data_IF_614053000826
#
_entry.id   IF_614053000826
#
_cell.length_a   1.000
_cell.length_b   1.000
_cell.length_c   1.000
_cell.angle_alpha   90.00
_cell.angle_beta   90.00
_cell.angle_gamma   90.00
#
_symmetry.space_group_name_H-M   'P 1'
#
loop_
_entity.id
_entity.type
_entity.pdbx_description
1 polymer ?
#
# COMPACT_ATOMS: atom_id res chain seq x y z
N UNK A 1 12.03 -33.17 -11.15
CA UNK A 1 11.76 -31.73 -10.31
C UNK A 1 13.19 -31.51 -9.93
N UNK A 2 13.22 -30.13 -9.72
CA UNK A 2 15.07 -29.19 -9.36
C UNK A 2 15.41 -30.62 -8.45
N UNK A 3 14.76 -30.35 -6.95
CA UNK A 3 15.26 -30.97 -6.39
C UNK A 3 16.21 -32.81 -6.33
N UNK A 4 15.98 -33.29 -7.80
CA UNK A 4 16.57 -34.73 -8.20
C UNK A 4 17.96 -33.93 -9.23
N UNK A 5 18.06 -32.91 -9.48
CA UNK A 5 19.01 -31.93 -10.21
C UNK A 5 20.21 -32.12 -9.53
N UNK A 6 21.37 -32.38 -9.79
CA UNK A 6 22.42 -31.62 -10.06
C UNK A 6 22.91 -30.64 -9.78
N UNK A 7 23.19 -29.64 -9.28
CA UNK A 7 23.78 -28.07 -9.12
C UNK A 7 24.55 -28.01 -10.96
N UNK A 8 25.98 -29.14 -11.00
CA UNK A 8 26.36 -28.60 -12.18
C UNK A 8 25.38 -29.37 -13.30
N UNK A 9 24.66 -29.66 -13.56
CA UNK A 9 23.61 -29.94 -14.54
C UNK A 9 22.50 -28.56 -15.16
N UNK A 10 22.54 -28.01 -14.09
CA UNK A 10 21.94 -26.74 -14.19
C UNK A 10 22.67 -25.29 -15.16
N UNK A 11 21.77 -25.18 -16.23
CA UNK A 11 22.13 -24.35 -17.17
C UNK A 11 21.15 -23.52 -17.37
N UNK A 12 20.97 -22.19 -18.74
CA UNK A 12 20.17 -21.86 -19.20
C UNK A 12 18.58 -22.44 -19.24
N UNK A 13 18.75 -23.35 -19.98
CA UNK A 13 17.63 -24.31 -20.56
C UNK A 13 16.81 -24.79 -19.21
N UNK A 14 17.42 -25.11 -17.75
CA UNK A 14 16.68 -25.45 -16.76
C UNK A 14 15.68 -24.37 -16.45
N UNK A 15 16.14 -23.11 -16.71
CA UNK A 15 15.65 -21.83 -16.61
C UNK A 15 13.89 -22.05 -16.68
N UNK A 16 13.74 -22.30 -18.31
CA UNK A 16 12.43 -22.82 -18.68
C UNK A 16 11.77 -23.80 -18.12
N UNK A 17 12.49 -24.77 -18.02
CA UNK A 17 12.06 -25.99 -17.60
C UNK A 17 11.19 -25.79 -16.42
N UNK A 18 11.89 -25.52 -15.13
CA UNK A 18 11.84 -25.24 -13.91
C UNK A 18 10.86 -24.61 -12.88
N UNK A 19 11.22 -22.71 -14.14
CA UNK A 19 10.71 -21.84 -12.81
C UNK A 19 9.94 -21.00 -14.26
N UNK A 20 9.16 -20.01 -13.60
CA UNK A 20 8.02 -19.78 -14.33
C UNK A 20 9.14 -18.51 -15.03
N UNK A 21 8.30 -18.01 -16.61
CA UNK A 21 9.20 -17.00 -17.28
C UNK A 21 8.86 -15.51 -16.77
N UNK A 22 10.19 -15.09 -16.56
CA UNK A 22 10.60 -14.15 -15.43
C UNK A 22 10.38 -12.76 -15.99
N UNK A 23 9.79 -12.47 -17.35
CA UNK A 23 9.85 -11.51 -17.86
C UNK A 23 8.62 -10.66 -17.60
N UNK A 24 8.84 -9.41 -17.61
CA UNK A 24 8.47 -8.21 -16.97
C UNK A 24 7.34 -8.47 -17.77
N UNK A 25 5.49 -7.69 -18.17
CA UNK A 25 4.53 -7.83 -18.20
C UNK A 25 3.51 -8.68 -18.52
N UNK A 26 3.28 -7.88 -18.99
CA UNK A 26 1.84 -9.13 -19.43
C UNK A 26 1.26 -9.52 -20.97
N UNK A 27 1.21 -10.70 -21.15
CA UNK A 27 0.75 -11.15 -22.98
C UNK A 27 -0.63 -10.65 -22.96
N UNK A 28 -0.76 -9.96 -24.05
CA UNK A 28 -1.99 -9.24 -24.77
C UNK A 28 -3.24 -10.54 -24.61
N UNK A 29 -3.66 -11.60 -24.76
CA UNK A 29 -3.97 -12.23 -24.30
C UNK A 29 -4.55 -13.00 -23.48
N UNK A 30 -3.62 -12.62 -22.07
CA UNK A 30 -3.88 -12.71 -20.85
C UNK A 30 -4.66 -11.29 -20.33
N UNK A 31 -4.84 -10.06 -21.21
CA UNK A 31 -4.72 -8.80 -20.18
C UNK A 31 -6.75 -8.89 -20.17
N UNK A 32 -7.15 -8.72 -19.18
CA UNK A 32 -8.86 -8.66 -18.81
C UNK A 32 -9.09 -7.22 -18.92
N UNK A 33 -8.47 -6.40 -18.24
CA UNK A 33 -8.36 -4.72 -17.84
C UNK A 33 -7.29 -3.86 -18.10
N UNK A 34 -7.31 -2.69 -18.70
CA UNK A 34 -6.86 -1.71 -19.26
C UNK A 34 -7.20 -0.68 -18.97
N UNK A 35 -6.58 0.28 -17.99
CA UNK A 35 -6.90 1.45 -17.41
C UNK A 35 -5.53 2.70 -17.11
N UNK A 36 -6.11 4.11 -17.12
CA UNK A 36 -4.56 5.21 -17.65
C UNK A 36 -5.19 6.43 -16.55
N UNK A 37 -5.11 5.71 -15.42
CA UNK A 37 -5.08 6.82 -13.92
C UNK A 37 -4.65 8.40 -14.47
N UNK A 38 -3.87 8.20 -15.01
CA UNK A 38 -3.34 9.93 -15.64
C UNK A 38 -2.50 9.33 -16.75
N UNK A 39 -2.38 10.51 -17.56
CA UNK A 39 -0.94 10.53 -18.69
C UNK A 39 -0.08 9.74 -17.92
N UNK A 40 0.77 9.04 -19.06
CA UNK A 40 2.28 8.07 -18.30
C UNK A 40 1.93 6.99 -17.93
N UNK A 41 0.77 6.90 -17.32
CA UNK A 41 0.76 5.37 -16.03
C UNK A 41 -0.89 4.67 -17.17
N UNK A 42 0.36 3.57 -17.20
CA UNK A 42 -0.84 2.59 -17.54
C UNK A 42 -0.59 1.43 -16.58
N UNK A 43 -2.39 0.96 -16.52
CA UNK A 43 -2.24 -0.52 -15.39
C UNK A 43 -2.98 -1.58 -16.40
N UNK A 44 -2.44 -2.90 -16.90
CA UNK A 44 -3.01 -3.91 -17.41
C UNK A 44 -3.25 -4.93 -16.25
N UNK A 45 -4.80 -5.39 -15.70
CA UNK A 45 -4.70 -6.58 -15.52
C UNK A 45 -4.73 -8.10 -15.69
N UNK A 46 -4.15 -9.01 -15.43
CA UNK A 46 -4.33 -10.29 -16.09
C UNK A 46 -5.61 -10.59 -15.54
N UNK A 47 -5.64 -12.63 -16.00
CA UNK A 47 -6.92 -13.34 -15.77
C UNK A 47 -6.42 -13.55 -13.76
N UNK A 48 -5.43 -13.32 -13.19
CA UNK A 48 -5.70 -13.38 -12.04
C UNK A 48 -5.67 -11.95 -11.42
N UNK A 49 -6.33 -10.94 -11.54
CA UNK A 49 -5.88 -9.89 -11.00
C UNK A 49 -4.93 -9.26 -10.77
N UNK A 50 -3.53 -9.53 -10.84
CA UNK A 50 -2.49 -9.14 -10.96
C UNK A 50 -2.26 -8.20 -11.68
N UNK A 51 -1.65 -6.93 -11.05
CA UNK A 51 -1.86 -5.83 -11.71
C UNK A 51 -0.21 -5.50 -12.32
N UNK A 52 -0.18 -5.25 -13.94
CA UNK A 52 1.29 -4.90 -14.53
C UNK A 52 1.14 -3.29 -15.01
N UNK A 53 1.90 -2.35 -13.95
CA UNK A 53 2.39 -1.20 -13.72
C UNK A 53 3.08 -1.17 -15.16
N UNK A 54 3.13 0.17 -16.22
CA UNK A 54 3.60 0.52 -16.98
C UNK A 54 4.04 2.27 -16.91
N UNK A 55 4.80 3.14 -16.29
CA UNK A 55 4.80 4.32 -16.52
C UNK A 55 6.16 4.86 -17.72
N UNK A 56 6.39 6.35 -17.86
CA UNK A 56 6.85 6.88 -18.47
C UNK A 56 8.17 6.82 -17.55
N UNK A 57 7.98 7.38 -16.94
CA UNK A 57 9.10 8.07 -15.54
C UNK A 57 9.01 6.74 -14.41
N UNK A 58 10.19 7.12 -13.42
CA UNK A 58 9.83 6.52 -12.24
C UNK A 58 8.84 6.88 -11.55
N UNK A 59 8.79 7.96 -11.35
CA UNK A 59 7.62 8.55 -10.60
C UNK A 59 5.93 8.40 -10.97
N UNK A 60 5.51 7.95 -12.13
CA UNK A 60 4.94 7.43 -13.01
C UNK A 60 4.57 6.03 -12.62
N UNK A 61 5.40 5.05 -12.57
CA UNK A 61 4.81 3.54 -11.92
C UNK A 61 4.59 3.37 -10.47
N UNK A 62 5.38 4.66 -9.50
CA UNK A 62 5.14 4.75 -8.60
C UNK A 62 4.06 5.01 -7.88
N UNK A 63 3.42 5.76 -8.98
CA UNK A 63 1.98 6.50 -8.91
C UNK A 63 1.01 5.06 -8.80
N UNK A 64 1.16 4.20 -10.22
CA UNK A 64 0.42 3.77 -10.28
C UNK A 64 0.36 2.35 -9.70
N UNK A 65 1.75 2.21 -9.09
CA UNK A 65 1.53 1.19 -7.80
C UNK A 65 1.09 1.70 -6.51
N UNK A 66 1.17 3.02 -6.17
CA UNK A 66 -0.30 3.46 -5.32
C UNK A 66 -1.56 3.21 -5.34
N UNK A 67 -1.64 3.52 -6.83
CA UNK A 67 -3.15 3.85 -7.30
C UNK A 67 -3.78 2.00 -7.13
N UNK A 68 -2.87 1.33 -7.57
CA UNK A 68 -3.26 -0.19 -7.73
C UNK A 68 -3.53 -0.81 -6.60
N UNK A 69 -2.63 -0.51 -5.14
CA UNK A 69 -2.96 -0.84 -4.38
C UNK A 69 -4.10 -0.42 -3.39
N UNK A 70 -4.68 0.31 -3.37
CA UNK A 70 -5.37 1.24 -2.89
C UNK A 70 -7.06 0.84 -3.85
N UNK A 71 -6.98 0.56 -4.79
CA UNK A 71 -7.91 -0.55 -5.78
C UNK A 71 -8.39 -1.55 -4.98
N UNK A 72 -7.38 -2.50 -4.62
CA UNK A 72 -7.18 -3.84 -4.03
C UNK A 72 -7.36 -3.59 -2.90
N UNK A 73 -6.85 -2.77 -2.18
CA UNK A 73 -6.48 -2.82 -0.74
C UNK A 73 -6.50 -1.86 0.61
N UNK A 74 -7.55 -0.85 -0.01
CA UNK A 74 -7.68 0.36 0.66
C UNK A 74 -8.13 0.31 1.88
N UNK A 75 -8.93 -0.84 2.58
CA UNK A 75 -9.71 -0.97 3.51
C UNK A 75 -8.23 -1.62 4.92
N UNK A 76 -7.54 -2.61 4.29
CA UNK A 76 -6.54 -3.24 4.59
C UNK A 76 -5.52 -1.99 5.09
N UNK A 77 -5.41 -1.81 4.16
CA UNK A 77 -4.10 -0.42 4.50
C UNK A 77 -4.26 0.48 5.24
N UNK A 78 -5.53 1.01 5.58
CA UNK A 78 -6.19 2.01 6.28
C UNK A 78 -5.97 1.29 8.22
N UNK A 79 -6.11 0.14 7.84
CA UNK A 79 -6.31 -0.81 8.85
C UNK A 79 -4.92 -0.87 9.20
N UNK A 80 -3.67 -1.21 8.84
CA UNK A 80 -1.99 -0.85 9.00
C UNK A 80 -1.87 0.31 9.05
N UNK A 81 -2.29 1.80 8.58
CA UNK A 81 -1.71 2.88 8.98
C UNK A 81 -2.14 3.66 10.18
N UNK A 82 -3.34 2.89 10.31
CA UNK A 82 -4.00 3.08 11.97
C UNK A 82 -3.28 1.68 12.92
N UNK A 83 -2.99 0.68 13.03
CA UNK A 83 -2.10 -0.39 13.67
C UNK A 83 -1.29 0.63 13.97
N UNK A 84 0.04 0.80 12.77
CA UNK A 84 1.47 1.42 12.94
C UNK A 84 1.52 2.83 13.84
N UNK A 85 0.27 3.58 13.50
CA UNK A 85 0.33 4.93 14.19
C UNK A 85 -0.07 4.71 15.93
N UNK A 86 -0.79 3.34 15.90
CA UNK A 86 -1.01 3.02 17.48
C UNK A 86 -2.41 3.87 17.45
N UNK A 87 -3.36 3.49 16.44
CA UNK A 87 -4.67 4.43 16.85
C UNK A 87 -5.76 3.55 16.45
N UNK A 88 -5.82 2.74 16.39
CA UNK A 88 -7.19 1.20 16.21
C UNK A 88 -8.55 1.45 16.91
N UNK A 89 -7.56 1.85 18.04
CA UNK A 89 -9.12 2.02 19.44
C UNK A 89 -9.90 3.43 18.98
N UNK A 90 -8.96 3.99 18.18
CA UNK A 90 -9.53 5.09 17.27
C UNK A 90 -10.99 4.69 16.44
N UNK A 91 -9.56 4.41 15.12
CA UNK A 91 -10.49 3.67 14.28
C UNK A 91 -11.50 2.79 14.12
N UNK A 92 -11.05 1.67 14.79
CA UNK A 92 -12.29 0.52 14.74
C UNK A 92 -13.27 0.41 16.42
N UNK A 93 -13.20 1.34 17.09
CA UNK A 93 -14.05 1.46 18.07
C UNK A 93 -12.93 0.61 19.61
N UNK A 94 -13.00 0.75 20.59
CA UNK A 94 -12.19 0.86 21.89
C UNK A 94 -12.36 -0.38 22.71
N UNK A 95 -12.24 -1.36 21.52
CA UNK A 95 -12.75 -2.96 22.58
C UNK A 95 -11.36 -2.86 23.53
N UNK A 96 -11.09 -3.89 24.33
CA UNK A 96 -9.80 -4.16 25.45
C UNK A 96 -9.16 -4.47 24.14
N UNK A 97 -9.22 -5.27 23.09
CA UNK A 97 -8.11 -5.70 22.56
C UNK A 97 -7.69 -4.55 21.08
N UNK A 98 -8.35 -3.76 20.77
CA UNK A 98 -7.75 -2.93 19.86
C UNK A 98 -6.72 -1.79 20.90
N UNK A 99 -7.11 -1.55 22.53
CA UNK A 99 -6.81 -0.35 23.32
C UNK A 99 -4.72 -1.58 23.27
N UNK A 100 -5.09 -2.25 24.34
CA UNK A 100 -3.88 -3.59 23.84
C UNK A 100 -2.75 -3.60 23.24
N UNK A 101 -3.33 -3.52 21.74
CA UNK A 101 -2.98 -3.74 20.26
C UNK A 101 -2.09 -1.66 20.35
N UNK A 102 -2.74 -0.84 20.51
CA UNK A 102 -2.16 0.55 20.62
C UNK A 102 -1.01 0.44 21.06
N UNK A 103 -1.52 0.14 22.81
CA UNK A 103 -0.34 0.23 23.72
C UNK A 103 0.99 -0.46 23.38
N UNK A 104 0.64 -1.72 23.20
CA UNK A 104 2.20 -2.64 22.64
C UNK A 104 2.63 -1.87 21.31
N UNK A 105 1.68 -1.17 20.60
CA UNK A 105 2.41 -0.62 19.37
C UNK A 105 3.52 0.88 19.75
N UNK A 106 2.77 1.40 20.76
CA UNK A 106 3.23 2.83 21.66
C UNK A 106 4.85 2.37 22.12
N UNK A 107 5.04 0.94 22.68
CA UNK A 107 6.24 0.71 23.16
C UNK A 107 7.00 0.29 22.30
N UNK A 108 7.05 0.15 20.85
CA UNK A 108 7.88 -0.43 19.77
C UNK A 108 7.95 0.97 19.16
N UNK A 109 7.48 1.60 18.67
CA UNK A 109 7.26 2.93 17.56
C UNK A 109 6.53 4.25 18.28
N UNK A 110 7.08 4.84 19.27
CA UNK A 110 6.05 5.69 20.04
C UNK A 110 6.44 6.96 19.11
N UNK A 111 6.28 6.93 17.79
CA UNK A 111 6.49 8.29 16.97
C UNK A 111 5.40 8.82 16.78
N UNK A 112 5.22 10.28 16.70
CA UNK A 112 4.44 11.73 16.88
C UNK A 112 4.19 11.39 15.35
N UNK A 113 2.69 12.30 14.41
CA UNK A 113 3.30 12.21 13.19
C UNK A 113 4.01 13.13 12.66
N UNK A 114 4.84 14.46 13.30
CA UNK A 114 6.06 15.35 12.80
C UNK A 114 7.69 13.95 12.75
N UNK A 115 7.66 13.41 13.89
CA UNK A 115 8.76 12.52 13.91
C UNK A 115 8.67 11.42 12.67
N UNK A 116 7.12 10.82 12.34
CA UNK A 116 7.69 9.93 11.52
C UNK A 116 7.98 10.61 10.05
N UNK A 117 6.99 12.28 10.00
CA UNK A 117 7.53 12.96 8.75
C UNK A 117 8.85 12.74 8.79
N UNK A 118 9.57 13.36 9.49
CA UNK A 118 10.71 13.60 9.68
C UNK A 118 11.60 12.42 9.40
N UNK A 119 11.32 10.84 9.91
CA UNK A 119 12.09 10.44 9.71
C UNK A 119 12.42 10.05 8.03
N UNK A 120 10.82 10.34 7.33
CA UNK A 120 10.95 10.10 5.69
C UNK A 120 12.24 11.33 5.25
N UNK A 121 12.21 12.40 5.51
CA UNK A 121 12.76 13.77 5.41
C UNK A 121 14.47 12.93 5.16
N UNK A 122 14.41 12.91 6.21
CA UNK A 122 15.87 12.60 6.44
C UNK A 122 16.17 11.04 5.47
N UNK A 123 15.86 10.68 4.59
CA UNK A 123 16.18 9.83 3.65
C UNK A 123 17.34 10.72 2.53
N UNK A 124 16.60 11.94 2.44
CA UNK A 124 17.43 12.95 1.41
C UNK A 124 18.63 13.36 2.13
N UNK A 125 18.81 13.42 3.70
CA UNK A 125 20.08 14.06 3.75
C UNK A 125 21.33 12.84 3.89
N UNK A 126 19.98 11.78 4.20
CA UNK A 126 21.30 10.82 4.41
C UNK A 126 22.33 10.38 3.18
N UNK A 127 21.04 9.56 2.01
CA UNK A 127 21.78 9.41 0.36
C UNK A 127 21.59 10.42 -0.51
N UNK A 128 21.71 11.95 -0.27
CA UNK A 128 21.97 12.83 -1.27
C UNK A 128 20.75 12.53 -2.58
N UNK A 129 21.21 12.64 -3.68
CA UNK A 129 20.62 12.76 -4.99
C UNK A 129 19.85 11.38 -4.80
N UNK A 130 19.98 10.51 -4.93
CA UNK A 130 19.01 9.15 -4.63
C UNK A 130 18.45 9.30 -3.53
N UNK A 131 18.26 9.73 -2.14
CA UNK A 131 17.29 9.63 -1.55
C UNK A 131 16.31 10.65 -1.71
N UNK A 132 16.52 11.72 -2.34
CA UNK A 132 15.57 12.74 -3.28
C UNK A 132 14.87 11.97 -4.04
N UNK A 133 15.77 11.18 -5.02
CA UNK A 133 15.27 10.40 -6.01
C UNK A 133 13.38 9.77 -5.34
N UNK A 134 14.15 8.53 -4.04
CA UNK A 134 13.26 7.70 -3.38
C UNK A 134 11.69 8.42 -3.03
N UNK A 135 12.35 9.91 -2.28
CA UNK A 135 11.11 10.83 -1.66
C UNK A 135 10.36 11.01 -2.75
N UNK A 136 10.68 11.59 -4.01
CA UNK A 136 9.62 11.98 -5.42
C UNK A 136 9.00 10.68 -5.30
N UNK A 137 9.43 8.97 -5.27
CA UNK A 137 8.22 8.16 -5.85
C UNK A 137 7.85 8.05 -4.33
N UNK A 138 7.89 8.19 -3.72
CA UNK A 138 7.31 8.31 -2.51
C UNK A 138 5.97 9.25 -2.51
N UNK A 139 6.18 10.22 -2.68
CA UNK A 139 5.41 11.35 -2.94
C UNK A 139 4.69 10.80 -3.78
N UNK A 140 4.80 10.66 -5.21
CA UNK A 140 4.13 9.63 -6.26
C UNK A 140 3.09 8.72 -6.06
N UNK A 141 4.04 7.65 -5.23
CA UNK A 141 2.97 6.44 -5.05
C UNK A 141 1.91 6.88 -3.69
N UNK A 142 1.92 8.13 -3.07
CA UNK A 142 0.85 8.60 -2.02
C UNK A 142 -0.35 9.45 -2.90
N UNK A 143 0.57 9.82 -4.07
CA UNK A 143 -0.73 10.59 -4.77
C UNK A 143 -1.43 9.54 -5.64
N UNK A 144 -0.53 8.77 -5.73
CA UNK A 144 -1.59 7.18 -6.62
C UNK A 144 -2.77 6.76 -5.76
N UNK A 145 -2.18 6.70 -4.47
CA UNK A 145 -3.12 6.05 -3.36
C UNK A 145 -4.04 7.18 -3.08
N UNK A 146 -3.76 8.42 -2.98
CA UNK A 146 -5.55 9.26 -3.02
C UNK A 146 -6.06 9.78 -3.99
N UNK A 147 -5.27 9.47 -5.26
CA UNK A 147 -6.01 9.01 -6.49
C UNK A 147 -7.48 8.62 -6.57
N UNK A 148 -6.93 7.15 -6.55
CA UNK A 148 -7.65 6.05 -6.49
C UNK A 148 -8.53 6.06 -5.00
N UNK A 149 -8.11 6.62 -4.03
CA UNK A 149 -8.97 6.79 -3.03
C UNK A 149 -10.26 7.35 -2.97
N UNK A 150 -9.33 8.64 -3.56
CA UNK A 150 -10.88 9.65 -4.38
C UNK A 150 -12.06 9.18 -5.34
N UNK A 151 -11.22 8.34 -6.25
CA UNK A 151 -12.64 7.44 -7.33
C UNK A 151 -13.25 6.52 -6.58
N UNK A 152 -12.59 5.78 -5.95
CA UNK A 152 -13.63 4.76 -4.95
C UNK A 152 -14.15 5.78 -3.97
N UNK A 153 -13.79 6.01 -2.74
CA UNK A 153 -14.63 7.05 -2.06
C UNK A 153 -15.39 8.79 -2.25
N UNK A 154 -16.01 9.12 -3.25
CA UNK A 154 -15.79 10.22 -3.84
C UNK A 154 -16.41 11.19 -2.46
N UNK A 155 -17.14 10.62 -1.87
CA UNK A 155 -18.41 11.48 -0.79
C UNK A 155 -17.01 11.23 0.82
N UNK A 156 -15.67 10.92 1.05
CA UNK A 156 -15.24 11.00 1.79
C UNK A 156 -14.80 12.29 1.83
N UNK A 157 -15.03 12.98 3.13
CA UNK A 157 -14.78 14.67 3.37
C UNK A 157 -16.27 14.90 3.57
N UNK A 158 -17.08 14.66 3.35
CA UNK A 158 -18.69 15.34 2.96
C UNK A 158 -19.19 15.30 4.53
N UNK A 159 -20.09 16.43 4.48
CA UNK A 159 -20.06 16.55 5.92
C UNK A 159 -21.01 14.97 6.56
N UNK A 160 -20.90 14.90 7.95
CA UNK A 160 -21.73 13.44 8.68
C UNK A 160 -23.01 13.54 8.42
N UNK A 161 -23.91 14.74 8.01
CA UNK A 161 -25.28 14.61 7.91
C UNK A 161 -25.92 13.87 6.86
N UNK A 162 -24.97 13.66 6.01
CA UNK A 162 -25.30 12.82 4.50
C UNK A 162 -24.91 11.48 4.90
N UNK A 163 -24.36 11.08 5.63
CA UNK A 163 -24.11 9.69 5.73
C UNK A 163 -25.10 9.10 6.73
N UNK A 164 -25.81 9.32 7.55
CA UNK A 164 -26.48 9.24 8.38
C UNK A 164 -27.68 7.80 8.04
N UNK A 165 -28.14 7.86 6.53
CA UNK A 165 -29.12 7.59 6.05
C UNK A 165 -29.02 6.16 5.69
N UNK A 166 -30.14 4.98 5.89
CA UNK A 166 -28.95 4.08 5.64
C UNK A 166 -28.98 3.23 3.99
N UNK A 167 -27.92 3.25 3.80
CA UNK A 167 -27.54 3.18 2.22
C UNK A 167 -26.76 3.89 1.61
N UNK A 168 -26.49 5.05 2.35
CA UNK A 168 -25.39 6.34 2.01
C UNK A 168 -24.63 6.05 2.31
N UNK A 169 -23.40 5.31 1.75
CA UNK A 169 -21.59 5.23 1.69
C UNK A 169 -21.49 6.30 1.34
N UNK A 170 -20.04 6.47 1.37
CA UNK A 170 -19.01 6.91 0.50
C UNK A 170 -18.64 6.86 -0.54
N UNK A 171 -19.55 6.25 -1.57
CA UNK A 171 -19.35 5.96 -2.67
C UNK A 171 -20.02 4.61 -3.07
N UNK A 172 -20.26 4.29 -5.00
CA UNK A 172 -20.60 2.94 -5.05
C UNK A 172 -19.76 2.11 -4.57
N UNK A 173 -17.91 2.45 -4.75
CA UNK A 173 -16.75 1.58 -5.20
C UNK A 173 -16.45 1.70 -3.57
N UNK A 174 -17.01 2.64 -2.47
CA UNK A 174 -15.83 2.14 -1.66
C UNK A 174 -16.17 1.12 -0.73
N UNK A 175 -15.29 0.94 -0.03
CA UNK A 175 -15.13 -0.29 0.88
C UNK A 175 -16.64 -0.11 1.98
N UNK A 176 -17.20 -1.19 2.64
CA UNK A 176 -18.50 -1.22 3.34
C UNK A 176 -17.87 -0.74 4.62
N UNK A 177 -17.00 -1.14 5.08
CA UNK A 177 -15.90 -1.36 6.48
C UNK A 177 -16.37 0.26 6.55
N UNK A 178 -15.91 1.10 6.26
CA UNK A 178 -16.40 2.68 5.90
C UNK A 178 -17.81 2.92 6.36
N UNK A 179 -18.29 2.97 5.76
CA UNK A 179 -19.85 3.12 6.12
C UNK A 179 -19.84 2.32 7.74
N UNK A 180 -20.01 0.71 7.81
CA UNK A 180 -20.20 -0.08 9.16
C UNK A 180 -20.03 0.85 10.62
N UNK A 181 -18.26 1.40 9.98
CA UNK A 181 -17.59 2.54 11.00
C UNK A 181 -18.40 3.89 11.27
N UNK A 182 -18.66 4.21 9.98
CA UNK A 182 -19.09 5.90 10.41
C UNK A 182 -17.76 6.91 9.82
N UNK A 183 -16.98 6.06 9.48
CA UNK A 183 -15.99 7.08 9.27
C UNK A 183 -15.98 6.94 7.85
N UNK A 184 -15.29 7.95 7.39
CA UNK A 184 -14.62 8.25 6.11
C UNK A 184 -13.19 7.77 5.76
N UNK A 185 -12.62 7.75 4.56
CA UNK A 185 -10.96 7.08 4.38
C UNK A 185 -10.52 8.71 4.90
N UNK A 186 -9.86 8.74 5.34
CA UNK A 186 -9.04 10.69 4.83
C UNK A 186 -7.36 9.96 4.13
N UNK A 187 -7.39 11.41 3.02
CA UNK A 187 -5.92 10.98 2.16
C UNK A 187 -4.72 10.70 3.28
N UNK A 188 -3.75 9.45 2.17
CA UNK A 188 -2.16 9.33 2.62
C UNK A 188 -1.81 10.27 3.28
N UNK A 189 -0.53 10.40 3.97
CA UNK A 189 0.38 11.05 4.04
C UNK A 189 1.99 10.35 4.63
N UNK A 190 3.02 11.13 4.20
CA UNK A 190 4.14 10.85 4.13
C UNK A 190 4.21 9.84 5.89
N UNK A 191 3.84 10.29 6.56
CA UNK A 191 3.79 9.91 8.24
C UNK A 191 3.06 8.59 7.90
N UNK A 192 2.02 8.18 7.48
CA UNK A 192 1.52 7.23 7.05
C UNK A 192 1.95 6.45 6.86
N UNK A 193 2.87 6.26 5.44
CA UNK A 193 3.59 5.33 4.93
C UNK A 193 4.79 5.01 6.02
N UNK A 194 5.32 5.66 6.91
CA UNK A 194 6.35 5.65 7.77
C UNK A 194 5.66 4.94 8.77
N UNK A 195 4.64 5.02 9.83
CA UNK A 195 3.73 4.16 10.56
C UNK A 195 3.45 2.50 9.66
N UNK A 196 3.06 2.03 8.48
CA UNK A 196 3.09 1.30 7.93
C UNK A 196 4.44 0.62 7.75
N UNK A 197 5.53 1.28 7.31
CA UNK A 197 6.89 0.80 7.01
C UNK A 197 7.54 0.00 8.92
N UNK A 198 7.01 0.93 9.50
CA UNK A 198 7.35 0.75 10.93
C UNK A 198 6.72 -0.74 11.65
N UNK A 199 5.61 -0.20 11.13
CA UNK A 199 4.74 -1.90 11.71
C UNK A 199 5.38 -2.76 10.99
N UNK A 200 5.42 -3.12 9.57
CA UNK A 200 5.49 -4.02 8.68
C UNK A 200 7.81 -4.62 9.26
N UNK A 201 7.60 -3.92 9.23
CA UNK A 201 9.24 -3.66 9.73
C UNK A 201 9.48 -3.96 11.20
N UNK A 202 8.93 -4.09 12.04
CA UNK A 202 8.82 -4.32 13.62
C UNK A 202 8.35 -6.13 13.52
N UNK A 203 7.69 -6.18 12.70
CA UNK A 203 6.76 -7.22 12.78
C UNK A 203 7.97 -8.23 12.16
N UNK A 204 8.76 -8.62 11.05
CA UNK A 204 9.94 -9.49 10.52
C UNK A 204 10.86 -9.01 11.29
N UNK A 205 11.24 -7.85 11.75
CA UNK A 205 12.37 -7.81 12.85
C UNK A 205 12.31 -8.56 14.27
N UNK A 206 11.03 -8.80 14.75
CA UNK A 206 11.20 -9.33 16.10
C UNK A 206 11.51 -10.95 15.79
N UNK A 207 11.92 -11.16 14.83
CA UNK A 207 12.16 -13.08 14.75
C UNK A 207 13.91 -13.17 14.10
N UNK A 208 14.14 -11.99 14.10
CA UNK A 208 15.84 -11.96 14.09
C UNK A 208 17.00 -12.26 15.46
N UNK A 209 16.12 -11.36 16.40
CA UNK A 209 16.94 -11.87 17.57
C UNK A 209 16.60 -12.68 18.39
N UNK A 210 16.70 -14.11 18.03
CA UNK A 210 16.42 -15.20 18.83
C UNK A 210 17.29 -16.15 18.54
N UNK A 211 18.58 -15.51 17.90
CA UNK A 211 19.81 -16.36 17.45
C UNK A 211 20.62 -16.05 18.37
#
# INVERSE_FOLDING_TARGET
>A
ALSKTSPGQLNEASLTKYFKDARLGVAGADVVSTETPRPGVTIKRDKFGVPHITGVTFEDVQFGAGYANIEDRMFLTDILRHTGAARMAEFVGPTPANIHMDQSQLKIAPYTPEQATQQVANVANRYGAEGEKMLRGLDAMIAGMNAAQQQLCPLAGSAPAQLGAPGVGFGPNCPVEYAALQKGPTPYTRADITYIASLVGGIFGKGGGGE
#
